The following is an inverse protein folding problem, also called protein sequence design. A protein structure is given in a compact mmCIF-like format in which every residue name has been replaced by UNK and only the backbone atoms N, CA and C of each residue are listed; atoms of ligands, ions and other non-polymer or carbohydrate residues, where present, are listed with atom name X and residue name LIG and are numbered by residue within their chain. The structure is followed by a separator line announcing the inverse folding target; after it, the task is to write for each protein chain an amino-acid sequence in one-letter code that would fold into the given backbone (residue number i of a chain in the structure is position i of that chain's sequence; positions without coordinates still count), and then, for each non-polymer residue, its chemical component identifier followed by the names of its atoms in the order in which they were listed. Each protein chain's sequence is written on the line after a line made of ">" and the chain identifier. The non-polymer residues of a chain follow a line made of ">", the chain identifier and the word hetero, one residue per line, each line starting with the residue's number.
data_IF_365982611954
#
_entry.id   IF_365982611954
#
_cell.length_a   1.000
_cell.length_b   1.000
_cell.length_c   1.000
_cell.angle_alpha   90.00
_cell.angle_beta   90.00
_cell.angle_gamma   90.00
#
_symmetry.space_group_name_H-M   'P 1'
#
loop_
_entity.id
_entity.type
_entity.pdbx_description
1 polymer ?
#
# COMPACT_ATOMS: atom_id res chain seq x y z
N UNK A 1 21.50 1.57 -14.84
CA UNK A 1 20.96 0.28 -14.45
C UNK A 1 20.23 -0.36 -12.88
N UNK A 2 20.03 1.39 -12.63
CA UNK A 2 19.26 1.40 -11.14
C UNK A 2 17.82 1.52 -11.40
N UNK A 3 16.80 2.66 -12.50
CA UNK A 3 15.86 2.34 -12.76
C UNK A 3 15.20 0.79 -13.57
N UNK A 4 16.13 0.43 -14.41
CA UNK A 4 15.28 -1.15 -15.42
C UNK A 4 15.54 -1.84 -13.92
N UNK A 5 16.04 -1.97 -12.78
CA UNK A 5 15.71 -2.61 -11.54
C UNK A 5 14.83 -2.64 -10.78
N UNK A 6 14.15 -1.09 -10.88
CA UNK A 6 12.89 -0.69 -10.56
C UNK A 6 11.80 -1.18 -11.09
N UNK A 7 11.88 -0.74 -12.87
CA UNK A 7 10.63 -1.39 -13.43
C UNK A 7 10.62 -3.27 -13.67
N UNK A 8 11.57 -3.79 -13.86
CA UNK A 8 11.79 -5.44 -13.50
C UNK A 8 10.91 -5.56 -12.12
N UNK A 9 11.17 -4.99 -11.00
CA UNK A 9 10.37 -5.05 -9.79
C UNK A 9 9.40 -5.19 -9.04
N UNK A 10 8.87 -3.94 -10.46
CA UNK A 10 7.23 -3.85 -10.49
C UNK A 10 6.83 -4.47 -11.35
N UNK A 11 6.90 -5.17 -12.61
CA UNK A 11 6.66 -5.56 -13.61
C UNK A 11 6.77 -7.41 -12.76
N UNK A 12 7.46 -7.68 -11.68
CA UNK A 12 7.32 -8.58 -10.97
C UNK A 12 6.49 -9.07 -10.07
N UNK A 13 6.21 -7.62 -9.38
CA UNK A 13 4.96 -7.71 -8.43
C UNK A 13 3.57 -7.83 -9.09
N UNK A 14 3.12 -7.59 -10.25
CA UNK A 14 2.02 -7.56 -10.80
C UNK A 14 1.51 -8.87 -10.67
N UNK A 15 2.17 -9.99 -11.39
CA UNK A 15 1.75 -11.60 -10.94
C UNK A 15 1.85 -12.03 -10.05
N UNK A 16 2.67 -11.77 -9.17
CA UNK A 16 2.96 -12.05 -7.68
C UNK A 16 1.23 -11.50 -7.01
N UNK A 17 0.69 -10.27 -7.20
CA UNK A 17 -0.44 -9.84 -6.70
C UNK A 17 -1.49 -10.26 -7.13
N UNK A 18 -1.51 -10.90 -8.47
CA UNK A 18 -2.59 -11.38 -9.39
C UNK A 18 -2.53 -12.98 -8.43
N UNK A 19 -1.77 -13.84 -8.21
CA UNK A 19 -1.62 -14.73 -7.76
C UNK A 19 -2.01 -14.75 -5.90
N UNK A 20 -1.11 -13.61 -5.56
CA UNK A 20 -2.23 -13.75 -3.73
C UNK A 20 -3.50 -13.21 -4.10
N UNK A 21 -4.20 -12.64 -4.93
CA UNK A 21 -5.83 -12.10 -5.10
C UNK A 21 -6.85 -13.37 -5.48
N UNK A 22 -6.24 -14.38 -6.52
CA UNK A 22 -6.57 -15.68 -6.66
C UNK A 22 -6.66 -16.17 -5.82
N UNK A 23 -5.78 -16.40 -4.99
CA UNK A 23 -5.63 -17.22 -3.64
C UNK A 23 -6.41 -16.95 -2.49
N UNK A 24 -6.64 -15.63 -2.49
CA UNK A 24 -7.74 -14.67 -1.71
C UNK A 24 -9.25 -15.42 -1.93
N UNK A 25 -9.37 -15.87 -3.08
CA UNK A 25 -10.64 -16.10 -4.13
C UNK A 25 -11.20 -15.25 -4.68
N UNK A 26 -10.55 -14.55 -5.94
CA UNK A 26 -10.45 -13.90 -7.36
C UNK A 26 -10.82 -14.90 -8.00
N UNK A 27 -11.69 -14.07 -9.04
CA UNK A 27 -11.57 -15.42 -9.98
C UNK A 27 -10.42 -15.39 -11.15
N UNK A 28 -10.27 -16.78 -11.59
CA UNK A 28 -9.09 -16.89 -12.12
C UNK A 28 -8.85 -16.77 -13.28
N UNK A 29 -10.34 -17.79 -14.47
CA UNK A 29 -10.60 -17.67 -15.47
C UNK A 29 -11.62 -16.85 -16.01
N UNK A 30 -12.84 -16.78 -15.55
CA UNK A 30 -13.78 -16.20 -16.24
C UNK A 30 -13.50 -14.67 -16.02
N UNK A 31 -12.48 -13.66 -15.51
CA UNK A 31 -12.67 -12.08 -15.32
C UNK A 31 -11.28 -12.19 -15.02
N UNK A 32 -10.16 -12.91 -16.11
CA UNK A 32 -8.76 -12.83 -15.74
C UNK A 32 -8.64 -11.02 -16.30
N UNK A 33 -9.08 -10.11 -16.58
CA UNK A 33 -8.92 -9.07 -16.94
C UNK A 33 -8.98 -7.91 -15.88
N UNK A 34 -10.05 -8.65 -14.82
CA UNK A 34 -10.35 -7.50 -13.43
C UNK A 34 -9.36 -8.06 -12.51
N UNK A 35 -9.06 -9.26 -12.49
CA UNK A 35 -8.11 -9.53 -11.38
C UNK A 35 -6.18 -8.78 -11.29
N UNK A 36 -6.19 -8.96 -13.27
CA UNK A 36 -5.34 -8.09 -13.53
C UNK A 36 -5.03 -6.85 -13.18
N UNK A 37 -6.15 -6.22 -13.46
CA UNK A 37 -6.58 -4.61 -13.23
C UNK A 37 -6.68 -4.39 -11.66
N UNK A 38 -7.13 -5.12 -10.83
CA UNK A 38 -6.89 -5.21 -9.49
C UNK A 38 -5.20 -5.39 -9.19
N UNK A 39 -4.87 -6.55 -9.27
CA UNK A 39 -2.64 -6.30 -9.77
C UNK A 39 -2.55 -5.09 -9.56
N UNK A 40 -2.50 -4.67 -10.91
CA UNK A 40 -1.69 -3.52 -11.17
C UNK A 40 -2.10 -2.21 -10.62
N UNK A 41 -3.52 -2.38 -10.36
CA UNK A 41 -3.80 -0.99 -9.27
C UNK A 41 -3.20 -1.01 -7.75
N UNK A 42 -3.18 -2.35 -7.46
CA UNK A 42 -2.11 -2.90 -6.19
C UNK A 42 -0.86 -2.85 -5.99
N UNK A 43 -0.22 -3.09 -7.12
CA UNK A 43 0.70 -2.74 -7.40
C UNK A 43 1.54 -1.56 -7.71
N UNK A 44 0.57 -0.98 -8.15
CA UNK A 44 0.88 1.04 -8.80
C UNK A 44 0.61 1.32 -7.09
N UNK A 45 0.13 1.05 -6.26
CA UNK A 45 -0.19 2.09 -5.29
C UNK A 45 0.71 1.43 -3.54
N UNK A 46 1.19 -0.16 -3.67
CA UNK A 46 2.16 -0.37 -3.15
C UNK A 46 3.60 -0.32 -3.30
N UNK A 47 4.48 -0.69 -4.32
CA UNK A 47 5.51 -1.37 -4.76
C UNK A 47 5.85 -0.21 -5.44
N UNK A 48 5.80 0.92 -5.69
CA UNK A 48 6.29 1.81 -6.49
C UNK A 48 6.21 2.75 -5.58
N UNK A 49 5.64 3.56 -4.80
CA UNK A 49 6.04 4.46 -4.16
C UNK A 49 7.29 3.79 -3.12
N UNK A 50 7.12 2.69 -2.90
CA UNK A 50 8.25 2.26 -1.27
C UNK A 50 9.57 2.19 -2.71
N UNK A 51 9.28 1.46 -3.74
CA UNK A 51 10.99 1.73 -4.97
C UNK A 51 11.18 3.11 -4.95
N UNK A 52 10.42 4.22 -5.31
CA UNK A 52 10.84 5.34 -5.29
C UNK A 52 11.33 6.28 -3.94
N UNK A 53 11.00 5.68 -2.69
CA UNK A 53 11.98 6.07 -1.61
C UNK A 53 12.87 5.29 -0.91
N UNK A 54 13.09 3.83 -1.55
CA UNK A 54 14.37 2.88 -1.03
C UNK A 54 14.79 3.16 -2.20
N UNK A 55 16.20 3.71 -1.93
CA UNK A 55 17.68 3.69 -2.25
C UNK A 55 18.52 2.48 -2.47
N UNK A 56 19.27 1.95 -3.46
CA UNK A 56 19.68 0.36 -4.13
C UNK A 56 20.65 -0.27 -3.27
N UNK A 57 21.10 0.84 -2.42
CA UNK A 57 22.06 -0.04 -1.31
C UNK A 57 21.92 -0.12 0.02
N UNK A 58 20.43 0.54 0.31
CA UNK A 58 19.97 0.48 1.78
C UNK A 58 19.25 -1.06 2.13
N UNK A 59 18.58 -1.03 1.81
CA UNK A 59 17.79 -2.39 2.37
C UNK A 59 16.49 -3.36 1.50
N UNK A 60 16.67 -4.27 1.48
CA UNK A 60 15.80 -5.07 0.88
C UNK A 60 14.03 -4.40 0.97
N UNK A 61 13.14 -4.69 -0.49
CA UNK A 61 11.86 -4.01 -0.58
C UNK A 61 11.27 -4.68 0.67
N UNK A 62 11.51 -6.43 0.87
CA UNK A 62 11.38 -6.83 2.12
C UNK A 62 11.19 -7.32 2.88
N UNK A 63 12.50 -6.94 3.59
CA UNK A 63 13.17 -6.67 4.80
C UNK A 63 12.18 -5.26 5.31
N UNK A 64 11.94 -4.01 4.41
CA UNK A 64 11.59 -2.54 5.36
C UNK A 64 10.10 -3.02 5.41
N UNK A 65 9.59 -4.12 4.05
CA UNK A 65 7.92 -4.22 4.92
C UNK A 65 7.89 -5.07 5.99
N UNK A 66 8.72 -5.88 6.22
CA UNK A 66 8.59 -6.77 7.66
C UNK A 66 8.45 -5.80 8.84
N UNK A 67 10.01 -5.75 8.89
CA UNK A 67 10.55 -5.02 10.07
C UNK A 67 10.40 -3.38 9.69
N UNK A 68 9.78 -2.77 9.20
CA UNK A 68 9.21 -1.04 9.17
C UNK A 68 9.89 -0.06 10.25
N UNK A 69 11.27 -0.20 8.95
CA UNK A 69 12.26 0.26 9.50
C UNK A 69 12.74 2.12 8.91
N UNK A 70 11.73 2.95 9.21
CA UNK A 70 11.65 4.27 8.48
C UNK A 70 12.50 5.37 8.59
N UNK A 71 13.59 5.59 8.38
CA UNK A 71 14.72 6.26 8.42
C UNK A 71 14.13 7.62 8.44
N UNK A 72 13.57 7.60 6.98
CA UNK A 72 13.48 8.98 6.44
C UNK A 72 11.63 9.49 6.55
N UNK A 73 11.02 10.62 6.58
CA UNK A 73 9.54 10.94 6.45
C UNK A 73 9.24 10.73 5.35
N UNK A 74 9.90 10.44 4.46
CA UNK A 74 9.40 9.83 3.09
C UNK A 74 9.21 8.29 3.62
N UNK A 75 10.30 7.57 4.11
CA UNK A 75 9.75 6.44 4.32
C UNK A 75 8.79 6.01 4.80
N UNK A 76 8.71 6.92 6.12
CA UNK A 76 7.67 6.62 6.48
C UNK A 76 5.94 7.20 5.75
N UNK A 77 6.20 8.11 5.35
CA UNK A 77 4.64 8.21 4.49
C UNK A 77 4.59 6.86 3.45
N UNK A 78 5.76 6.68 2.99
CA UNK A 78 5.47 5.62 1.61
C UNK A 78 5.08 3.96 2.34
N UNK A 79 5.13 4.10 2.86
CA UNK A 79 4.84 2.59 4.22
C UNK A 79 3.83 2.35 4.89
N UNK A 80 3.08 3.37 5.05
CA UNK A 80 1.55 3.26 5.52
C UNK A 80 0.47 3.84 4.44
N UNK A 81 1.33 3.94 3.66
CA UNK A 81 0.73 4.79 2.23
C UNK A 81 0.29 3.46 1.55
N UNK A 82 1.40 2.41 1.38
CA UNK A 82 1.46 1.36 0.74
C UNK A 82 0.72 0.13 1.99
N UNK A 83 0.92 0.26 2.88
CA UNK A 83 -0.23 -0.53 3.77
C UNK A 83 -1.34 -0.33 4.21
N UNK A 84 -1.67 0.83 3.89
CA UNK A 84 -3.45 1.54 4.09
C UNK A 84 -3.82 1.01 2.41
N UNK A 85 -3.44 0.94 1.50
CA UNK A 85 -3.85 0.11 0.18
C UNK A 85 -3.85 -1.18 0.27
N UNK A 86 -2.96 -2.26 0.74
CA UNK A 86 -3.49 -3.38 1.01
C UNK A 86 -4.78 -3.37 1.92
N UNK A 87 -4.67 -3.08 3.44
CA UNK A 87 -5.87 -3.12 4.09
C UNK A 87 -6.77 -2.50 3.62
N UNK A 88 -6.38 -1.28 2.68
CA UNK A 88 -8.12 -1.53 1.86
C UNK A 88 -8.64 -2.37 1.11
N UNK A 89 -7.56 -2.66 0.27
CA UNK A 89 -8.40 -3.55 -0.88
C UNK A 89 -8.47 -4.67 -0.25
N UNK A 90 -7.90 -5.42 0.78
CA UNK A 90 -8.66 -6.30 1.57
C UNK A 90 -10.04 -6.00 2.40
N UNK A 91 -10.33 -4.87 2.81
CA UNK A 91 -11.86 -4.66 3.47
C UNK A 91 -12.66 -4.81 2.69
N UNK A 92 -12.14 -3.77 1.13
CA UNK A 92 -12.90 -4.40 -0.03
C UNK A 92 -13.28 -5.44 -0.27
N UNK A 93 -12.92 -6.55 -0.35
CA UNK A 93 -13.19 -8.13 -0.44
C UNK A 93 -14.23 -8.83 0.56
N UNK A 94 -13.97 -7.81 1.62
CA UNK A 94 -15.07 -8.56 2.56
C UNK A 94 -16.44 -7.86 2.01
N UNK A 95 -16.67 -6.87 1.53
CA UNK A 95 -18.07 -6.32 1.10
C UNK A 95 -18.76 -7.49 0.01
N UNK A 96 -17.44 -7.55 -0.80
CA UNK A 96 -18.67 -8.50 -1.69
C UNK A 96 -19.36 -9.53 -1.58
N UNK A 97 -19.39 -10.78 0.07
CA UNK A 97 -20.19 -11.73 0.21
C UNK A 97 -21.09 -11.30 0.92
N UNK A 98 -21.39 -9.91 0.60
CA UNK A 98 -22.36 -9.04 1.88
C UNK A 98 -23.60 -8.98 0.47
N UNK A 99 -24.92 -9.45 1.12
CA UNK A 99 -26.08 -9.40 0.49
C UNK A 99 -26.71 -8.28 0.50
N UNK A 100 -26.11 -7.05 -0.06
CA UNK A 100 -26.43 -5.75 -0.51
C UNK A 100 -27.16 -5.69 -1.95
N UNK A 101 -26.78 -6.69 -3.07
CA UNK A 101 -26.74 -7.23 -4.15
C UNK A 101 -26.65 -6.14 -4.67
N UNK A 102 -25.73 -5.27 -5.05
CA UNK A 102 -25.18 -3.55 -5.85
C UNK A 102 -24.25 -3.95 -6.78
N UNK A 103 -24.63 -3.59 -8.16
CA UNK A 103 -23.36 -3.34 -9.17
C UNK A 103 -21.92 -3.04 -8.75
N UNK A 104 -21.84 -1.91 -7.89
CA UNK A 104 -20.56 -1.49 -6.98
C UNK A 104 -19.73 -2.34 -6.61
N UNK A 105 -20.72 -3.83 -5.91
CA UNK A 105 -20.26 -4.83 -5.03
C UNK A 105 -19.58 -6.44 -5.86
N UNK A 106 -19.63 -5.94 -6.98
CA UNK A 106 -18.97 -6.98 -8.09
C UNK A 106 -17.62 -6.82 -8.01
N UNK A 107 -16.90 -8.05 -7.86
CA UNK A 107 -14.81 -7.87 -8.23
C UNK A 107 -14.97 -6.93 -9.78
N UNK A 108 -13.96 -6.17 -9.74
CA UNK A 108 -13.21 -5.98 -8.80
C UNK A 108 -13.01 -4.57 -7.71
N UNK A 109 -14.35 -3.84 -8.06
CA UNK A 109 -15.01 -2.46 -7.71
C UNK A 109 -14.79 -2.19 -6.71
N UNK A 110 -15.05 -3.14 -5.59
CA UNK A 110 -15.32 -2.94 -4.14
C UNK A 110 -13.29 -2.68 -3.52
N UNK A 111 -12.72 -3.68 -4.08
CA UNK A 111 -11.24 -4.15 -3.74
C UNK A 111 -10.21 -2.61 -4.18
N UNK A 112 -10.97 -2.31 -5.59
CA UNK A 112 -10.23 -1.29 -6.06
C UNK A 112 -10.70 0.27 -5.67
N UNK A 113 -11.28 0.53 -4.62
CA UNK A 113 -12.32 2.02 -4.18
C UNK A 113 -11.64 1.20 -2.99
N UNK A 114 -11.29 0.02 -2.43
CA UNK A 114 -11.05 -0.06 -1.00
C UNK A 114 -9.44 0.33 -1.23
N UNK A 115 -8.76 -0.27 -1.91
CA UNK A 115 -7.13 0.49 -2.28
C UNK A 115 -7.00 1.64 -2.14
N UNK A 116 -7.55 2.24 -3.19
CA UNK A 116 -7.54 3.95 -3.41
C UNK A 116 -8.09 4.47 -1.50
N UNK A 117 -9.11 4.38 -1.35
CA UNK A 117 -9.26 4.91 -0.38
C UNK A 117 -8.16 4.85 0.89
N UNK A 118 -8.07 3.01 1.36
CA UNK A 118 -7.03 2.68 2.07
C UNK A 118 -5.53 3.58 2.25
N UNK A 119 -5.29 4.16 0.87
CA UNK A 119 -3.95 4.64 0.51
C UNK A 119 -4.15 5.75 0.70
N UNK A 120 -5.38 6.53 0.82
CA UNK A 120 -5.34 8.22 0.99
C UNK A 120 -5.48 8.08 2.58
N UNK A 121 -6.19 7.05 3.21
CA UNK A 121 -6.09 7.04 4.85
C UNK A 121 -4.66 6.93 5.52
N UNK A 122 -4.31 5.84 4.58
CA UNK A 122 -2.91 5.47 5.52
C UNK A 122 -1.62 6.66 4.97
N UNK A 123 -2.09 7.54 4.05
CA UNK A 123 -0.88 9.03 4.02
C UNK A 123 -1.52 9.92 4.93
N UNK A 124 -2.41 9.73 5.08
CA UNK A 124 -3.06 10.96 6.31
C UNK A 124 -3.16 10.37 7.91
N UNK A 125 -2.65 9.03 8.04
CA UNK A 125 -2.36 9.13 9.51
C UNK A 125 -0.91 9.12 8.98
N UNK A 126 0.17 8.67 8.49
CA UNK A 126 1.45 9.32 8.54
C UNK A 126 1.86 10.36 8.51
N UNK A 127 0.81 11.49 7.80
CA UNK A 127 0.79 12.78 7.95
C UNK A 127 0.66 13.78 9.48
N UNK A 128 -0.32 12.76 9.80
CA UNK A 128 -1.10 12.94 11.02
C UNK A 128 0.47 12.15 12.50
N UNK A 129 1.04 11.33 12.36
CA UNK A 129 1.88 10.55 13.06
C UNK A 129 2.75 11.30 13.02
N UNK A 130 3.12 11.49 11.66
CA UNK A 130 4.78 12.83 12.11
C UNK A 130 4.56 13.71 12.42
N UNK A 131 3.71 14.50 12.16
CA UNK A 131 3.11 16.05 12.78
C UNK A 131 3.22 16.01 14.23
N UNK A 132 1.63 14.94 14.79
CA UNK A 132 2.50 14.52 16.56
C UNK A 132 3.43 14.09 16.99
N UNK A 133 4.31 13.83 16.52
CA UNK A 133 6.05 13.29 16.76
C UNK A 133 6.79 14.84 16.99
N UNK A 134 6.53 15.52 15.90
CA UNK A 134 7.56 16.82 15.38
C UNK A 134 6.85 17.50 17.17
N UNK A 135 5.43 17.86 17.00
CA UNK A 135 5.01 18.91 18.28
C UNK A 135 5.51 18.14 19.64
N UNK A 136 5.54 17.04 19.77
CA UNK A 136 5.56 16.39 20.92
C UNK A 136 6.96 16.58 21.60
N UNK A 137 7.81 16.74 20.33
CA UNK A 137 9.67 17.04 20.33
C UNK A 137 9.82 18.15 20.51
N UNK A 138 9.17 19.26 19.77
CA UNK A 138 8.79 20.69 20.03
C UNK A 138 8.77 21.28 21.77
N UNK A 139 7.70 20.39 22.37
CA UNK A 139 6.99 20.71 24.00
C UNK A 139 8.06 20.24 24.58
N UNK A 140 8.72 18.53 24.40
CA UNK A 140 10.38 18.46 25.63
C UNK A 140 11.31 19.34 25.58
N UNK A 141 11.20 20.07 24.48
CA UNK A 141 12.79 20.72 24.08
C UNK A 141 12.19 22.43 25.38
N UNK A 142 10.96 23.08 24.62
CA UNK A 142 10.54 24.12 25.84
C UNK A 142 10.42 23.76 27.62
N UNK A 143 9.99 22.58 27.74
CA UNK A 143 10.18 21.98 28.92
C UNK A 143 11.48 21.51 29.86
N UNK A 144 12.95 21.64 28.71
CA UNK A 144 13.84 21.83 29.22
C UNK A 144 14.76 23.18 29.64
N UNK A 145 14.06 23.80 29.37
CA UNK A 145 14.59 25.38 29.32
C UNK A 145 14.09 26.23 30.50
N UNK A 146 12.76 25.65 31.08
CA UNK A 146 12.61 25.86 32.80
C UNK A 146 12.72 25.27 33.55
#
# INVERSE_FOLDING_TARGET
>A
MLLCSKIFTVLLSIPVFHILAVLFGAPLLSNFEDTFVFSLVLSALTVVPLLFVLESDDESLIDFLLHFKARNKQQHIAYYFSQGAVLGGLLGAVVIPLDWDRWWQKWPLPCIFGTIFGAALGFVFACCSLYAKRWSSSFKKHLKIV
#
